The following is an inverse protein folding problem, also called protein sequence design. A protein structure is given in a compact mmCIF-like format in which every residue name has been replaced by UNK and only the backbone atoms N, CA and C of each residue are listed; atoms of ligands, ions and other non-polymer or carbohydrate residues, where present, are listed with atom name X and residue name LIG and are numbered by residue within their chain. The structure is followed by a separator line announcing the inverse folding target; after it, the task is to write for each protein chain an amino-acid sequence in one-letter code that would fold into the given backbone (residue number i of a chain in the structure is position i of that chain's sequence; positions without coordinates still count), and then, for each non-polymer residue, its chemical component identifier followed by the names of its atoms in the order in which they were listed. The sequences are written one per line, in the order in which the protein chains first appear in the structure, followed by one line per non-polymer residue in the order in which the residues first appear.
data_IF_826679591863
#
_entry.id   IF_826679591863
#
_cell.length_a   1.000
_cell.length_b   1.000
_cell.length_c   1.000
_cell.angle_alpha   90.00
_cell.angle_beta   90.00
_cell.angle_gamma   90.00
#
_symmetry.space_group_name_H-M   'P 1'
#
loop_
_entity.id
_entity.type
_entity.pdbx_description
1 polymer ?
#
# COMPACT_ATOMS: atom_id res chain seq x y z
N UNK A 1 -9.88 73.17 -43.63
CA UNK A 1 -11.38 73.62 -43.66
C UNK A 1 -11.52 71.63 -44.24
N UNK A 2 -12.55 71.09 -44.08
CA UNK A 2 -12.86 69.61 -43.64
C UNK A 2 -12.46 68.84 -43.01
N UNK A 3 -13.17 67.79 -42.34
CA UNK A 3 -13.39 67.18 -41.30
C UNK A 3 -12.89 65.86 -41.24
N UNK A 4 -13.09 64.85 -39.86
CA UNK A 4 -13.87 63.70 -39.79
C UNK A 4 -13.28 63.79 -38.36
N UNK A 5 -14.28 63.61 -37.55
CA UNK A 5 -15.01 62.80 -36.59
C UNK A 5 -14.62 61.75 -36.04
N UNK A 6 -15.09 61.86 -34.49
CA UNK A 6 -14.84 60.42 -33.91
C UNK A 6 -14.56 58.94 -34.22
N UNK A 7 -13.89 58.46 -33.28
CA UNK A 7 -14.57 57.17 -33.26
C UNK A 7 -13.81 56.63 -31.97
N UNK A 8 -14.45 56.87 -30.24
CA UNK A 8 -14.30 56.35 -29.14
C UNK A 8 -14.60 54.61 -29.57
N UNK A 9 -13.59 53.66 -29.40
CA UNK A 9 -13.82 52.64 -29.28
C UNK A 9 -13.51 52.39 -27.72
N UNK A 10 -14.73 51.37 -27.15
CA UNK A 10 -14.75 51.51 -25.92
C UNK A 10 -14.16 49.51 -26.04
N UNK A 11 -12.81 50.03 -25.38
CA UNK A 11 -12.41 48.50 -24.30
C UNK A 11 -13.46 47.90 -23.51
N UNK A 12 -14.53 47.33 -23.14
CA UNK A 12 -14.88 46.74 -22.25
C UNK A 12 -13.89 46.03 -21.64
N UNK A 13 -13.68 46.43 -20.50
CA UNK A 13 -12.70 45.72 -19.80
C UNK A 13 -13.48 44.59 -18.54
N UNK A 14 -13.64 43.42 -19.53
CA UNK A 14 -14.35 42.50 -18.65
C UNK A 14 -13.80 42.19 -16.98
N UNK A 15 -14.55 43.03 -16.58
CA UNK A 15 -14.37 43.25 -15.05
C UNK A 15 -14.75 42.29 -14.03
N UNK A 16 -13.48 41.51 -13.59
CA UNK A 16 -13.59 40.26 -12.98
C UNK A 16 -14.12 40.46 -11.76
N UNK A 17 -15.11 39.62 -11.78
CA UNK A 17 -16.33 39.90 -10.66
C UNK A 17 -15.31 39.53 -9.48
N UNK A 18 -15.11 40.11 -8.47
CA UNK A 18 -14.14 40.27 -7.01
C UNK A 18 -14.69 38.62 -6.56
N UNK A 19 -14.15 38.00 -5.80
CA UNK A 19 -14.50 36.43 -5.28
C UNK A 19 -15.38 36.73 -4.00
N UNK A 20 -15.60 38.30 -3.17
CA UNK A 20 -16.46 38.07 -2.37
C UNK A 20 -17.57 38.09 -3.10
N UNK A 21 -18.02 38.88 -4.26
CA UNK A 21 -19.14 39.01 -4.94
C UNK A 21 -19.88 37.30 -5.33
N UNK A 22 -18.73 36.67 -5.60
CA UNK A 22 -19.53 35.12 -6.38
C UNK A 22 -19.36 34.38 -4.87
N UNK A 23 -18.90 34.90 -3.84
CA UNK A 23 -18.97 33.81 -2.74
C UNK A 23 -20.85 34.69 -1.91
N UNK A 24 -20.63 35.82 -2.06
CA UNK A 24 -22.16 35.97 -1.33
C UNK A 24 -22.83 35.43 -2.43
N UNK A 25 -23.40 35.55 -3.88
CA UNK A 25 -23.95 34.79 -4.63
C UNK A 25 -24.32 33.51 -4.27
N UNK A 26 -22.91 32.52 -4.34
CA UNK A 26 -23.08 30.92 -4.01
C UNK A 26 -23.79 31.03 -2.74
N UNK A 27 -23.24 31.81 -1.81
CA UNK A 27 -24.11 31.39 -0.17
C UNK A 27 -25.42 31.72 -0.11
N UNK A 28 -26.08 32.55 -0.48
CA UNK A 28 -27.62 33.23 -1.46
C UNK A 28 -27.75 31.58 -2.21
N UNK A 29 -27.58 31.68 -2.86
CA UNK A 29 -28.39 30.34 -3.55
C UNK A 29 -28.75 28.94 -3.19
N UNK A 30 -27.54 28.77 -2.04
CA UNK A 30 -27.42 27.62 -1.35
C UNK A 30 -28.64 27.60 -0.11
N UNK A 31 -28.64 29.33 0.45
CA UNK A 31 -29.76 29.73 1.31
C UNK A 31 -31.38 29.53 0.42
N UNK A 32 -31.45 30.01 -0.48
CA UNK A 32 -32.50 29.89 -1.46
C UNK A 32 -33.32 28.46 -1.51
N UNK A 33 -32.35 27.69 -1.95
CA UNK A 33 -32.99 25.95 -1.72
C UNK A 33 -33.19 25.73 -0.88
N UNK A 34 -32.78 25.88 0.60
CA UNK A 34 -33.07 25.25 1.59
C UNK A 34 -34.26 25.71 1.95
N UNK A 35 -34.84 27.14 1.38
CA UNK A 35 -36.13 27.10 2.13
C UNK A 35 -37.51 26.58 1.21
N UNK A 36 -38.76 26.65 1.39
CA UNK A 36 -39.66 25.09 1.03
C UNK A 36 -39.75 25.18 -0.47
N UNK A 37 -39.55 24.25 -0.81
CA UNK A 37 -39.30 23.84 -2.61
C UNK A 37 -40.76 24.42 -2.92
N UNK A 38 -41.34 25.27 -2.66
CA UNK A 38 -42.45 26.15 -3.31
C UNK A 38 -42.75 27.90 -3.15
N UNK A 39 -41.31 28.10 -2.36
CA UNK A 39 -40.61 29.94 -2.49
C UNK A 39 -39.56 29.97 -3.18
N UNK A 40 -38.95 29.07 -3.77
CA UNK A 40 -37.38 29.28 -4.57
C UNK A 40 -37.48 29.91 -5.88
N UNK A 41 -37.16 30.91 -5.50
CA UNK A 41 -36.86 31.73 -7.22
C UNK A 41 -36.58 30.95 -7.99
N UNK A 42 -37.14 30.57 -9.14
CA UNK A 42 -36.71 30.23 -10.31
C UNK A 42 -35.30 30.61 -10.58
N UNK A 43 -35.31 32.09 -10.30
CA UNK A 43 -33.62 32.35 -10.61
C UNK A 43 -32.53 31.45 -9.79
N UNK A 44 -33.12 31.43 -8.74
CA UNK A 44 -31.75 30.81 -8.06
C UNK A 44 -31.77 29.05 -8.04
N UNK A 45 -32.96 29.14 -8.23
CA UNK A 45 -32.96 27.48 -8.91
C UNK A 45 -32.31 27.12 -10.17
N UNK A 46 -32.46 28.29 -11.12
CA UNK A 46 -30.95 27.89 -12.42
C UNK A 46 -29.97 28.26 -12.02
N UNK A 47 -29.64 29.14 -11.45
CA UNK A 47 -28.18 29.55 -10.89
C UNK A 47 -27.22 27.89 -9.50
N UNK A 48 -28.34 27.27 -9.30
CA UNK A 48 -27.89 26.11 -8.16
C UNK A 48 -27.60 24.96 -9.42
N UNK A 49 -28.88 25.26 -10.56
CA UNK A 49 -28.31 23.73 -11.69
C UNK A 49 -26.90 24.25 -12.43
N UNK A 50 -26.83 25.87 -12.69
CA UNK A 50 -25.57 25.96 -12.88
C UNK A 50 -24.54 25.93 -12.43
N UNK A 51 -24.65 26.05 -10.68
CA UNK A 51 -23.29 25.46 -10.54
C UNK A 51 -23.09 23.61 -9.97
N UNK A 52 -24.56 23.26 -9.69
CA UNK A 52 -24.16 21.53 -10.33
C UNK A 52 -23.76 21.33 -11.27
N UNK A 53 -23.89 22.22 -12.65
CA UNK A 53 -23.01 21.73 -13.63
C UNK A 53 -21.99 21.91 -14.05
N UNK A 54 -21.35 22.84 -13.32
CA UNK A 54 -20.30 23.16 -12.97
C UNK A 54 -19.05 22.39 -12.48
N UNK A 55 -19.42 22.26 -11.49
CA UNK A 55 -19.39 20.73 -11.10
C UNK A 55 -19.09 19.51 -11.31
N UNK A 56 -20.06 19.24 -12.52
CA UNK A 56 -20.01 18.06 -13.44
C UNK A 56 -18.90 17.70 -13.90
N UNK A 57 -17.84 16.96 -13.65
CA UNK A 57 -16.53 16.12 -13.98
C UNK A 57 -16.80 15.02 -14.99
N UNK A 58 -18.23 14.77 -15.36
CA UNK A 58 -18.14 13.40 -15.52
C UNK A 58 -17.98 13.23 -16.93
N UNK A 59 -17.87 14.24 -17.40
CA UNK A 59 -17.35 14.76 -19.26
C UNK A 59 -15.66 14.91 -19.56
N UNK A 60 -15.24 15.02 -17.98
CA UNK A 60 -13.70 15.30 -18.26
C UNK A 60 -12.83 14.13 -19.04
N UNK A 61 -12.10 14.04 -19.94
CA UNK A 61 -11.60 12.67 -20.29
C UNK A 61 -9.78 13.20 -20.70
N UNK A 62 -9.38 14.38 -20.45
CA UNK A 62 -8.08 14.65 -20.30
C UNK A 62 -8.00 16.07 -19.67
N UNK A 63 -7.36 16.30 -18.25
CA UNK A 63 -7.01 17.26 -17.90
C UNK A 63 -5.99 18.26 -18.31
N UNK A 64 -5.56 18.31 -19.11
CA UNK A 64 -4.76 19.24 -19.99
C UNK A 64 -5.10 19.97 -20.98
N UNK A 65 -6.59 19.75 -21.61
CA UNK A 65 -6.93 20.30 -22.74
C UNK A 65 -8.30 20.98 -22.22
N UNK A 66 -8.31 21.47 -21.01
CA UNK A 66 -9.05 22.34 -20.26
C UNK A 66 -9.25 23.60 -20.69
N UNK A 67 -10.25 24.02 -21.20
CA UNK A 67 -10.49 26.09 -21.20
C UNK A 67 -10.15 26.38 -19.69
N UNK A 68 -8.98 27.45 -20.07
CA UNK A 68 -8.61 28.40 -19.08
C UNK A 68 -9.68 28.88 -18.60
N UNK A 69 -10.54 29.23 -18.91
CA UNK A 69 -11.79 30.19 -18.51
C UNK A 69 -12.86 29.26 -17.35
N UNK A 70 -13.18 27.90 -18.16
CA UNK A 70 -14.03 26.91 -17.18
C UNK A 70 -13.01 26.50 -16.07
N UNK A 71 -11.53 26.30 -15.72
CA UNK A 71 -11.27 26.44 -14.54
C UNK A 71 -11.00 27.74 -14.03
N UNK A 72 -11.09 28.36 -14.38
CA UNK A 72 -11.23 30.00 -12.80
C UNK A 72 -12.36 30.00 -12.74
N UNK A 73 -13.48 30.02 -13.60
CA UNK A 73 -14.84 29.18 -12.81
C UNK A 73 -15.11 28.30 -11.80
N UNK A 74 -14.51 26.83 -12.31
CA UNK A 74 -14.14 25.57 -10.88
C UNK A 74 -13.79 26.44 -10.03
N UNK A 75 -12.70 27.06 -9.89
CA UNK A 75 -11.53 27.08 -8.86
C UNK A 75 -12.46 28.62 -8.17
N UNK A 76 -13.38 29.25 -8.66
CA UNK A 76 -13.76 30.49 -7.87
C UNK A 76 -15.11 29.82 -7.34
N UNK A 77 -15.92 28.69 -7.99
CA UNK A 77 -16.98 27.94 -7.24
C UNK A 77 -16.55 27.32 -6.31
N UNK A 78 -15.29 26.09 -6.38
CA UNK A 78 -15.10 25.64 -5.02
C UNK A 78 -14.46 26.31 -4.04
N UNK A 79 -13.69 27.57 -4.13
CA UNK A 79 -13.78 28.48 -2.80
C UNK A 79 -14.66 28.79 -2.42
N UNK A 80 -15.74 29.43 -3.18
CA UNK A 80 -16.99 29.92 -2.64
C UNK A 80 -17.87 29.00 -1.78
N UNK A 81 -17.93 27.41 -2.23
CA UNK A 81 -18.59 26.37 -1.80
C UNK A 81 -18.16 25.98 -0.43
N UNK A 82 -16.64 26.35 -0.30
CA UNK A 82 -15.36 26.04 1.01
C UNK A 82 -15.85 27.75 1.87
N UNK A 83 -16.28 28.93 1.19
CA UNK A 83 -16.40 29.98 2.51
C UNK A 83 -17.97 29.05 2.94
N UNK A 84 -18.70 28.54 2.03
CA UNK A 84 -20.18 28.86 2.40
C UNK A 84 -20.80 27.47 2.98
N UNK A 85 -19.85 26.55 3.62
CA UNK A 85 -20.01 25.04 4.09
C UNK A 85 -21.34 25.00 5.08
N UNK A 86 -21.19 25.36 5.78
CA UNK A 86 -22.71 25.53 6.43
C UNK A 86 -23.76 26.12 6.31
N UNK A 87 -24.18 26.49 5.11
CA UNK A 87 -25.26 26.07 3.85
C UNK A 87 -25.46 25.08 3.41
N UNK A 88 -24.40 24.17 3.32
CA UNK A 88 -24.76 22.82 2.70
C UNK A 88 -25.29 21.73 3.58
N UNK A 89 -26.84 21.41 3.37
CA UNK A 89 -27.51 20.38 3.62
C UNK A 89 -27.76 19.25 2.86
N UNK A 90 -28.01 17.88 3.66
CA UNK A 90 -27.70 16.61 2.74
C UNK A 90 -29.06 16.51 2.03
N UNK A 91 -30.09 17.32 2.79
CA UNK A 91 -31.08 16.74 2.11
C UNK A 91 -31.68 17.58 0.77
N UNK A 92 -31.30 19.11 0.79
CA UNK A 92 -31.43 20.20 -0.27
C UNK A 92 -30.44 19.56 -1.06
N UNK A 93 -29.26 19.47 -1.09
CA UNK A 93 -27.98 19.74 -1.98
C UNK A 93 -27.80 18.29 -2.30
N UNK A 94 -28.43 17.61 -2.46
CA UNK A 94 -27.92 15.87 -2.74
C UNK A 94 -27.39 15.93 -4.12
N UNK A 95 -27.93 16.59 -5.12
CA UNK A 95 -27.05 16.59 -6.85
C UNK A 95 -25.86 17.36 -6.19
N UNK A 96 -25.67 18.59 -5.92
CA UNK A 96 -24.59 18.94 -5.67
C UNK A 96 -23.38 18.25 -4.77
N UNK A 97 -23.50 17.58 -3.83
CA UNK A 97 -22.96 16.56 -3.02
C UNK A 97 -22.99 15.22 -3.86
N UNK A 98 -23.51 14.41 -4.22
CA UNK A 98 -23.16 13.62 -5.24
C UNK A 98 -22.05 13.71 -6.33
N UNK A 99 -22.06 15.07 -6.72
CA UNK A 99 -21.54 15.22 -7.91
C UNK A 99 -19.34 15.79 -7.43
N UNK A 100 -19.94 16.27 -6.06
CA UNK A 100 -18.57 16.48 -5.40
C UNK A 100 -18.01 15.20 -4.95
N UNK A 101 -18.64 13.69 -4.20
CA UNK A 101 -18.12 12.71 -4.14
C UNK A 101 -18.61 11.71 -5.07
N UNK A 102 -18.37 12.23 -6.17
CA UNK A 102 -18.40 11.31 -7.23
C UNK A 102 -17.22 11.48 -8.37
N UNK A 103 -16.45 12.92 -7.67
CA UNK A 103 -15.52 13.35 -8.34
C UNK A 103 -14.38 12.46 -8.66
N UNK A 104 -13.46 12.04 -9.32
CA UNK A 104 -12.03 11.53 -9.89
C UNK A 104 -11.05 12.55 -9.81
N UNK A 105 -10.32 12.65 -8.75
CA UNK A 105 -9.26 14.09 -8.50
C UNK A 105 -7.76 13.37 -9.73
N UNK A 106 -7.71 12.38 -10.17
CA UNK A 106 -6.90 11.95 -11.52
C UNK A 106 -7.30 12.89 -13.13
N UNK A 107 -8.50 13.69 -12.95
CA UNK A 107 -8.96 14.20 -14.04
C UNK A 107 -9.13 15.83 -14.33
N UNK A 108 -8.87 16.32 -12.70
CA UNK A 108 -8.50 17.64 -12.23
C UNK A 108 -6.96 18.34 -12.64
N UNK A 109 -7.16 19.13 -13.08
CA UNK A 109 -6.15 20.07 -13.49
C UNK A 109 -5.06 20.25 -11.95
N UNK A 110 -3.81 20.32 -11.90
CA UNK A 110 -3.32 20.37 -11.31
C UNK A 110 -3.51 21.73 -10.23
N UNK A 111 -3.81 22.68 -10.46
CA UNK A 111 -3.92 24.00 -9.73
C UNK A 111 -5.81 23.80 -9.08
N UNK A 112 -6.45 22.97 -9.44
CA UNK A 112 -7.19 23.07 -8.94
C UNK A 112 -7.76 21.88 -7.57
N UNK A 113 -6.62 20.90 -7.66
CA UNK A 113 -6.49 19.93 -6.69
C UNK A 113 -6.49 20.15 -5.49
N UNK A 114 -5.73 21.37 -5.06
CA UNK A 114 -5.51 21.82 -3.52
C UNK A 114 -6.80 22.37 -3.09
N UNK A 115 -7.74 23.42 -4.06
CA UNK A 115 -9.04 23.67 -3.61
C UNK A 115 -9.48 22.70 -3.49
N UNK A 116 -9.83 21.89 -4.48
CA UNK A 116 -11.13 20.49 -4.19
C UNK A 116 -10.38 20.22 -2.81
N UNK A 117 -9.29 19.80 -2.70
CA UNK A 117 -8.91 19.00 -1.46
C UNK A 117 -9.05 20.23 0.00
N UNK A 118 -9.22 21.51 -0.02
CA UNK A 118 -9.56 22.27 1.14
C UNK A 118 -10.93 21.99 1.13
N UNK A 119 -11.85 22.20 -0.07
CA UNK A 119 -13.18 21.78 0.25
C UNK A 119 -13.82 20.76 0.85
N UNK A 120 -12.80 19.40 0.57
CA UNK A 120 -13.46 18.31 1.18
C UNK A 120 -12.91 17.93 2.49
N UNK A 121 -11.74 19.03 3.17
CA UNK A 121 -11.18 18.84 4.32
C UNK A 121 -12.61 19.52 5.15
N UNK A 122 -12.73 20.82 4.95
CA UNK A 122 -13.78 21.66 5.51
C UNK A 122 -15.57 20.74 5.65
N UNK A 123 -15.32 20.22 4.33
CA UNK A 123 -16.98 19.12 4.08
C UNK A 123 -16.65 18.65 5.41
N UNK A 124 -15.31 17.68 5.64
CA UNK A 124 -15.41 16.89 6.51
C UNK A 124 -15.41 17.32 7.60
N UNK A 125 -15.19 18.23 8.08
CA UNK A 125 -14.98 18.95 9.24
C UNK A 125 -16.54 19.37 10.12
N UNK A 126 -17.29 19.18 9.16
CA UNK A 126 -19.09 19.64 9.40
C UNK A 126 -18.91 18.66 10.01
N UNK A 127 -19.74 18.53 11.82
CA UNK A 127 -20.04 18.00 12.44
C UNK A 127 -21.09 16.57 11.91
N UNK A 128 -20.40 15.42 11.82
CA UNK A 128 -20.94 13.88 11.59
C UNK A 128 -21.74 13.22 10.40
N UNK A 129 -22.11 14.39 9.29
CA UNK A 129 -22.69 14.02 8.25
C UNK A 129 -22.24 13.71 7.30
N UNK A 130 -20.71 14.23 6.87
CA UNK A 130 -19.87 13.96 5.83
C UNK A 130 -18.28 13.01 5.39
N UNK A 131 -17.90 12.97 7.43
CA UNK A 131 -16.85 12.70 7.09
C UNK A 131 -16.68 10.89 6.43
N UNK A 132 -17.36 10.13 6.67
CA UNK A 132 -17.14 9.02 5.40
C UNK A 132 -17.66 8.64 3.97
N UNK A 133 -18.14 9.90 4.32
CA UNK A 133 -18.31 10.08 2.50
C UNK A 133 -17.17 10.70 1.72
N UNK A 134 -16.31 11.72 2.56
CA UNK A 134 -15.55 12.45 2.23
C UNK A 134 -14.10 11.28 2.61
N UNK A 135 -14.14 10.35 3.39
CA UNK A 135 -13.33 9.41 3.31
C UNK A 135 -13.14 8.48 2.55
N UNK A 136 -14.04 7.94 1.87
CA UNK A 136 -14.07 7.39 0.84
C UNK A 136 -13.97 7.90 -0.86
N UNK A 137 -14.27 8.92 -0.76
CA UNK A 137 -13.87 9.53 -2.22
C UNK A 137 -12.36 9.72 -2.22
N UNK A 138 -11.63 10.33 -0.98
CA UNK A 138 -9.99 10.06 -0.94
C UNK A 138 -9.89 8.69 -1.50
N UNK A 139 -10.25 7.73 -0.79
CA UNK A 139 -9.47 6.18 -0.91
C UNK A 139 -9.74 5.55 -1.76
N UNK A 140 -10.91 6.21 -2.77
CA UNK A 140 -11.20 5.41 -4.13
C UNK A 140 -10.36 6.06 -4.94
N UNK A 141 -9.57 7.33 -4.71
CA UNK A 141 -8.39 7.82 -5.51
C UNK A 141 -7.30 7.41 -5.86
N UNK A 142 -6.89 6.82 -4.40
CA UNK A 142 -5.66 5.36 -4.29
C UNK A 142 -5.65 4.90 -5.72
N UNK A 143 -6.52 4.33 -6.45
CA UNK A 143 -6.72 3.68 -7.97
C UNK A 143 -6.01 4.59 -8.91
N UNK A 144 -5.38 4.91 -9.70
CA UNK A 144 -5.67 5.86 -10.60
C UNK A 144 -6.64 4.99 -11.84
N UNK A 145 -7.17 6.01 -12.92
CA UNK A 145 -7.78 5.52 -14.17
C UNK A 145 -6.88 4.49 -14.40
N UNK A 146 -7.38 3.21 -14.63
CA UNK A 146 -7.07 2.05 -15.57
C UNK A 146 -7.48 2.15 -16.87
N UNK A 147 -6.66 1.50 -17.82
CA UNK A 147 -7.50 1.34 -19.34
C UNK A 147 -7.60 -0.34 -19.18
N UNK A 148 -9.17 -0.89 -19.44
CA UNK A 148 -9.70 -2.07 -19.76
C UNK A 148 -9.01 -2.79 -18.11
N UNK A 149 -9.39 -2.11 -17.40
CA UNK A 149 -9.42 -2.45 -15.29
C UNK A 149 -8.27 -2.67 -15.55
N UNK A 150 -6.48 -2.81 -16.38
CA UNK A 150 -5.57 -3.39 -16.30
C UNK A 150 -4.48 -3.02 -16.25
N UNK A 151 -4.40 -2.15 -16.62
CA UNK A 151 -3.34 -0.87 -17.19
C UNK A 151 -3.64 0.50 -17.12
N UNK A 152 -2.56 0.75 -16.10
CA UNK A 152 -3.00 2.77 -16.00
C UNK A 152 -2.11 3.37 -17.02
N UNK A 153 -3.58 4.27 -17.48
CA UNK A 153 -3.10 5.82 -18.40
C UNK A 153 -2.14 5.90 -18.52
N UNK A 154 -0.97 6.25 -19.37
CA UNK A 154 0.24 7.30 -19.47
C UNK A 154 0.25 8.43 -18.46
N UNK A 155 -0.50 9.04 -18.66
CA UNK A 155 -0.50 10.53 -18.34
C UNK A 155 -1.15 10.54 -16.95
N UNK A 156 -1.52 9.43 -16.52
CA UNK A 156 -1.79 9.48 -14.73
C UNK A 156 0.04 9.13 -14.15
N UNK A 157 0.18 8.22 -14.82
CA UNK A 157 1.89 7.59 -14.17
C UNK A 157 2.98 8.81 -14.07
N UNK A 158 2.60 9.91 -15.10
CA UNK A 158 3.54 11.22 -14.54
C UNK A 158 2.94 11.74 -13.39
N UNK A 159 2.06 12.32 -13.20
CA UNK A 159 1.20 13.15 -11.98
C UNK A 159 1.09 12.01 -10.78
N UNK A 160 1.15 10.32 -11.11
CA UNK A 160 0.88 9.38 -9.75
C UNK A 160 1.88 10.39 -7.98
N UNK A 161 2.66 10.45 -8.64
CA UNK A 161 3.36 10.89 -7.17
C UNK A 161 3.02 12.50 -6.73
N UNK A 162 2.76 13.83 -7.40
CA UNK A 162 2.27 14.62 -6.78
C UNK A 162 0.66 14.42 -6.18
N UNK A 163 0.37 13.17 -6.72
CA UNK A 163 -1.53 13.13 -6.71
C UNK A 163 -1.50 12.24 -5.34
N UNK A 164 -0.47 11.58 -5.28
CA UNK A 164 -0.67 10.52 -3.58
C UNK A 164 0.28 11.45 -2.71
N UNK A 165 1.13 12.40 -2.92
CA UNK A 165 1.45 13.05 -1.57
C UNK A 165 0.23 13.96 -1.74
N UNK A 166 -0.80 14.69 -2.13
CA UNK A 166 -1.74 15.50 -2.18
C UNK A 166 -3.10 15.14 -1.34
N UNK A 167 -3.38 13.50 -1.66
CA UNK A 167 -4.10 12.74 -0.98
C UNK A 167 -3.66 12.63 0.36
N UNK A 168 -1.99 12.51 0.77
CA UNK A 168 -2.24 11.90 1.84
C UNK A 168 -1.63 13.37 2.83
N UNK A 169 -1.50 14.34 2.18
CA UNK A 169 -1.71 15.42 3.05
C UNK A 169 -2.92 15.70 3.19
N UNK A 170 -3.82 15.60 2.60
CA UNK A 170 -5.76 16.21 3.16
C UNK A 170 -6.22 14.82 4.10
N UNK A 171 -5.64 13.54 3.99
CA UNK A 171 -6.08 12.54 4.92
C UNK A 171 -5.31 12.91 6.46
N UNK A 172 -4.07 13.44 6.12
CA UNK A 172 -3.40 13.77 7.86
C UNK A 172 -4.11 14.95 7.87
N UNK A 173 -3.93 16.02 7.51
CA UNK A 173 -4.96 17.32 7.73
C UNK A 173 -6.81 17.21 8.27
N UNK A 174 -7.56 16.05 8.01
CA UNK A 174 -8.67 15.88 8.38
C UNK A 174 -8.28 14.62 9.46
N UNK A 175 -7.18 14.11 9.93
CA UNK A 175 -7.51 13.72 11.03
C UNK A 175 -6.81 14.63 12.54
N UNK A 176 -6.12 15.59 11.59
CA UNK A 176 -5.84 16.57 12.57
C UNK A 176 -6.62 17.04 13.25
N UNK A 177 -7.83 17.58 12.46
CA UNK A 177 -9.04 18.12 12.95
C UNK A 177 -10.07 17.29 13.54
N UNK A 178 -10.10 16.21 13.64
CA UNK A 178 -11.08 15.01 13.70
C UNK A 178 -10.20 13.88 14.26
N UNK A 179 -10.24 13.65 15.29
CA UNK A 179 -9.88 12.37 16.02
C UNK A 179 -10.30 11.05 15.55
N UNK A 180 -11.62 11.30 15.21
CA UNK A 180 -12.53 9.92 14.65
C UNK A 180 -11.90 9.30 13.40
N UNK A 181 -11.28 10.53 12.58
CA UNK A 181 -10.71 9.93 11.67
C UNK A 181 -10.46 8.91 11.08
N UNK A 182 -8.93 8.68 11.93
CA UNK A 182 -8.17 7.50 11.85
C UNK A 182 -9.23 6.18 11.81
N UNK A 183 -9.92 5.64 12.80
CA UNK A 183 -10.72 5.14 13.42
C UNK A 183 -11.68 4.40 11.61
N UNK A 184 -12.48 5.79 11.23
CA UNK A 184 -13.18 5.60 9.94
C UNK A 184 -12.68 5.20 9.01
N UNK A 185 -11.36 5.42 8.71
CA UNK A 185 -10.62 5.16 7.63
C UNK A 185 -9.83 4.25 7.56
N UNK A 186 -9.44 3.89 8.97
CA UNK A 186 -9.38 1.99 8.89
C UNK A 186 -10.42 1.24 8.30
N UNK A 187 -11.65 1.34 9.17
CA UNK A 187 -12.69 0.68 7.76
C UNK A 187 -13.15 0.71 6.68
N UNK A 188 -12.73 1.31 6.41
CA UNK A 188 -13.04 1.93 4.60
C UNK A 188 -11.59 1.28 4.13
N UNK A 189 -10.55 1.79 4.60
CA UNK A 189 -9.26 0.80 3.76
C UNK A 189 -9.71 -1.08 4.59
N UNK A 190 -10.24 -1.09 5.38
CA UNK A 190 -10.39 -2.50 5.04
C UNK A 190 -11.28 -3.13 4.10
N UNK A 191 -12.36 -2.20 3.65
CA UNK A 191 -13.38 -2.81 2.28
C UNK A 191 -12.42 -2.70 1.08
N UNK A 192 -11.57 -1.52 1.13
CA UNK A 192 -10.93 -1.18 -0.09
C UNK A 192 -9.68 -2.03 -0.20
N UNK A 193 -9.47 -2.70 0.11
CA UNK A 193 -8.33 -3.40 0.07
C UNK A 193 -8.15 -4.17 -0.89
N UNK A 194 -7.19 -4.19 -1.95
CA UNK A 194 -6.85 -4.87 -3.05
C UNK A 194 -7.62 -6.56 -2.66
N UNK A 195 -7.59 -7.49 -3.53
CA UNK A 195 -7.81 -8.47 -3.58
C UNK A 195 -6.77 -9.48 -4.67
N UNK A 196 -6.47 -10.73 -4.42
CA UNK A 196 -5.58 -11.41 -4.52
C UNK A 196 -5.69 -11.14 -6.62
N UNK A 197 -7.03 -11.57 -6.95
CA UNK A 197 -7.49 -11.01 -8.07
C UNK A 197 -7.53 -10.02 -9.07
N UNK A 198 -7.31 -8.75 -8.03
CA UNK A 198 -7.35 -7.41 -8.57
C UNK A 198 -5.58 -7.41 -9.38
N UNK A 199 -6.01 -6.57 -10.32
CA UNK A 199 -5.03 -6.05 -11.17
C UNK A 199 -3.90 -5.47 -10.66
N UNK A 200 -3.05 -6.09 -11.41
CA UNK A 200 -1.07 -5.86 -10.57
C UNK A 200 -1.08 -3.93 -10.51
N UNK A 201 -1.52 -3.30 -11.36
CA UNK A 201 -1.22 -2.15 -11.64
C UNK A 201 -2.41 -1.01 -10.47
N UNK A 202 -3.58 -1.65 -10.08
CA UNK A 202 -4.39 -1.67 -8.84
C UNK A 202 -4.01 -1.59 -7.71
N UNK A 203 -3.18 -2.78 -7.51
CA UNK A 203 -3.01 -3.47 -6.25
C UNK A 203 -1.46 -2.49 -5.85
N UNK A 204 -0.91 -2.20 -6.54
CA UNK A 204 1.04 -1.37 -6.22
C UNK A 204 0.32 -0.13 -6.08
N UNK A 205 -0.73 0.31 -6.93
CA UNK A 205 -0.84 1.97 -6.92
C UNK A 205 -1.65 2.13 -5.40
N UNK A 206 -2.39 1.25 -5.06
CA UNK A 206 -3.34 1.73 -3.73
C UNK A 206 -2.69 1.15 -2.66
N UNK A 207 -1.18 0.24 -2.48
CA UNK A 207 -0.65 -0.07 -1.61
C UNK A 207 0.79 1.09 -1.45
N UNK A 208 1.12 1.68 -2.77
CA UNK A 208 1.89 3.28 -2.18
C UNK A 208 1.70 4.29 -1.83
N UNK A 209 -0.04 4.50 -2.28
CA UNK A 209 -0.86 5.62 -1.51
C UNK A 209 -1.23 5.13 0.07
N UNK A 210 -1.09 3.78 0.54
CA UNK A 210 -1.66 3.89 1.54
C UNK A 210 -0.35 3.48 2.37
N UNK A 211 0.85 3.74 1.93
CA UNK A 211 2.55 3.32 2.92
C UNK A 211 2.27 4.64 3.09
N UNK A 212 1.87 5.45 2.32
CA UNK A 212 2.33 7.04 2.25
C UNK A 212 1.61 8.25 3.44
N UNK A 213 0.45 7.15 3.99
CA UNK A 213 -0.10 7.67 5.53
C UNK A 213 0.76 7.22 6.67
N UNK A 214 2.03 6.63 6.48
CA UNK A 214 2.93 6.04 7.50
C UNK A 214 3.34 7.59 8.44
N UNK A 215 3.00 8.43 7.71
CA UNK A 215 3.68 9.98 8.69
C UNK A 215 2.40 10.49 9.74
N UNK A 216 3.12 10.81 10.81
CA UNK A 216 2.84 11.92 11.97
C UNK A 216 1.55 11.03 12.51
N UNK A 217 0.98 11.70 12.98
CA UNK A 217 -0.11 10.67 14.49
C UNK A 217 -1.25 9.71 13.52
N UNK A 218 -1.56 10.29 12.63
CA UNK A 218 -2.46 9.54 12.03
C UNK A 218 -1.56 8.21 11.41
N UNK A 219 -0.28 8.18 11.12
CA UNK A 219 0.84 6.80 11.02
C UNK A 219 0.59 6.09 12.49
N UNK A 220 0.55 6.84 13.26
CA UNK A 220 1.21 6.25 14.85
C UNK A 220 0.07 5.63 14.89
N UNK A 221 -1.41 5.76 14.26
CA UNK A 221 -3.32 4.81 14.78
C UNK A 221 -2.77 3.97 13.52
N UNK A 222 -2.68 3.88 12.64
CA UNK A 222 -3.35 2.75 11.40
C UNK A 222 -1.93 2.23 10.95
N UNK A 223 -0.53 2.46 11.30
CA UNK A 223 0.54 2.17 10.94
C UNK A 223 0.79 0.34 10.84
N UNK A 224 -0.32 -0.02 12.03
CA UNK A 224 -0.10 -1.42 12.71
C UNK A 224 -0.95 -1.87 11.86
N UNK A 225 -2.20 -1.57 11.81
CA UNK A 225 -3.17 -2.25 10.71
C UNK A 225 -3.16 -2.58 9.44
N UNK A 226 -2.05 -1.04 9.07
CA UNK A 226 -2.15 -1.22 7.31
C UNK A 226 -0.53 -1.83 7.00
N UNK A 227 -0.06 -2.20 7.62
CA UNK A 227 1.65 -3.59 7.43
C UNK A 227 0.94 -4.61 7.62
N UNK A 228 -0.22 -4.73 8.75
CA UNK A 228 -0.82 -6.39 9.04
C UNK A 228 -1.33 -6.71 7.39
N UNK A 229 -2.19 -5.82 7.29
CA UNK A 229 -2.71 -6.03 6.10
C UNK A 229 -2.13 -6.27 4.71
N UNK A 230 -0.82 -5.32 4.44
CA UNK A 230 0.54 -5.87 3.54
C UNK A 230 0.56 -6.97 3.47
N UNK A 231 1.64 -6.98 4.85
CA UNK A 231 2.12 -8.54 4.90
C UNK A 231 0.84 -9.67 4.43
N UNK A 232 -0.02 -9.91 4.94
CA UNK A 232 -0.98 -10.54 4.64
C UNK A 232 -1.08 -10.82 3.53
N UNK A 233 -1.79 -9.41 2.28
CA UNK A 233 -1.48 -9.75 1.06
C UNK A 233 -0.34 -10.28 0.26
N UNK A 234 1.00 -9.96 0.48
CA UNK A 234 2.14 -10.55 0.23
C UNK A 234 2.05 -12.30 0.61
N UNK A 235 1.54 -12.31 1.92
CA UNK A 235 1.47 -14.25 2.05
C UNK A 235 0.94 -14.89 1.06
N UNK A 236 -0.66 -14.46 1.21
CA UNK A 236 -1.16 -14.76 0.15
C UNK A 236 -1.11 -14.96 -0.98
N UNK A 237 0.19 -13.67 -1.68
CA UNK A 237 0.35 -14.11 -3.22
C UNK A 237 1.33 -15.28 -3.36
N UNK A 238 2.16 -15.08 -2.22
CA UNK A 238 3.09 -15.95 -1.87
C UNK A 238 2.97 -17.61 -1.99
N UNK A 239 2.08 -17.64 -1.23
CA UNK A 239 1.65 -19.50 -1.37
C UNK A 239 1.09 -19.68 -2.27
N UNK A 240 0.49 -18.76 -3.49
CA UNK A 240 -0.01 -19.22 -4.28
C UNK A 240 1.30 -18.87 -5.82
N UNK A 241 2.08 -18.80 -5.23
CA UNK A 241 3.51 -18.96 -6.30
C UNK A 241 3.42 -20.45 -6.08
N UNK A 242 3.92 -21.28 -7.08
CA UNK A 242 3.87 -22.74 -7.61
C UNK A 242 5.57 -22.84 -8.60
N UNK A 243 6.44 -23.62 -8.05
CA UNK A 243 7.51 -23.66 -8.13
C UNK A 243 7.65 -24.35 -9.68
N UNK A 244 6.18 -25.04 -10.45
CA UNK A 244 6.22 -25.17 -11.33
C UNK A 244 6.28 -23.88 -12.38
N UNK A 245 5.48 -22.89 -12.15
CA UNK A 245 5.60 -21.59 -12.30
C UNK A 245 7.05 -20.73 -12.68
N UNK A 246 8.17 -20.83 -11.54
CA UNK A 246 8.99 -20.10 -11.68
C UNK A 246 10.31 -21.07 -12.64
N UNK A 247 10.11 -22.25 -12.61
CA UNK A 247 11.77 -23.02 -13.42
C UNK A 247 10.65 -22.95 -14.80
N UNK A 248 9.57 -22.97 -15.15
CA UNK A 248 9.45 -22.90 -16.93
C UNK A 248 9.78 -21.47 -17.29
N UNK A 249 10.14 -20.09 -16.75
CA UNK A 249 10.56 -19.40 -17.16
C UNK A 249 11.79 -19.18 -17.12
N UNK A 250 12.50 -20.22 -16.58
CA UNK A 250 14.48 -20.25 -17.15
C UNK A 250 14.96 -21.15 -17.66
N UNK A 251 13.89 -22.13 -17.90
CA UNK A 251 13.71 -22.46 -19.44
C UNK A 251 13.54 -21.67 -20.98
N UNK A 252 12.19 -20.75 -20.43
CA UNK A 252 12.32 -19.72 -21.92
C UNK A 252 13.14 -18.50 -21.77
N UNK A 253 14.04 -18.42 -20.41
CA UNK A 253 15.04 -17.72 -20.69
C UNK A 253 16.23 -18.17 -20.11
N UNK A 254 17.00 -18.86 -21.33
CA UNK A 254 18.17 -19.52 -21.37
C UNK A 254 19.20 -19.01 -20.46
N UNK A 255 19.70 -19.48 -19.37
CA UNK A 255 20.99 -19.09 -18.92
C UNK A 255 21.49 -20.57 -17.81
N UNK A 256 21.12 -21.14 -18.73
CA UNK A 256 21.77 -22.81 -17.94
C UNK A 256 21.41 -23.81 -18.95
N UNK A 257 22.01 -23.98 -20.11
CA UNK A 257 22.28 -24.77 -20.87
C UNK A 257 23.25 -25.92 -20.14
N UNK A 258 22.38 -26.52 -19.04
CA UNK A 258 22.75 -27.96 -19.18
C UNK A 258 22.95 -29.21 -19.78
N UNK A 259 23.77 -29.49 -20.95
CA UNK A 259 24.05 -30.53 -21.81
C UNK A 259 23.71 -32.09 -20.96
N UNK A 260 22.29 -32.47 -21.30
CA UNK A 260 21.21 -33.40 -20.83
C UNK A 260 22.12 -34.47 -22.22
N UNK A 261 22.96 -35.15 -21.04
CA UNK A 261 23.48 -36.65 -22.20
C UNK A 261 22.41 -37.30 -22.53
N UNK A 262 22.30 -37.67 -23.77
CA UNK A 262 21.90 -38.69 -24.68
C UNK A 262 21.38 -39.80 -23.80
N UNK A 263 20.15 -40.38 -23.72
CA UNK A 263 19.42 -41.01 -23.24
C UNK A 263 18.12 -41.62 -24.51
N UNK A 264 18.54 -42.67 -25.35
CA UNK A 264 17.34 -42.95 -26.72
C UNK A 264 16.60 -43.77 -25.62
N UNK A 265 15.54 -43.38 -26.37
CA UNK A 265 14.24 -44.43 -26.07
C UNK A 265 12.82 -43.99 -26.43
N UNK A 266 12.37 -43.45 -27.32
CA UNK A 266 10.84 -44.20 -27.96
C UNK A 266 9.79 -43.96 -27.07
N UNK A 267 8.69 -43.28 -27.06
CA UNK A 267 7.79 -43.44 -28.45
C UNK A 267 6.35 -42.15 -28.05
N UNK A 268 5.81 -42.23 -29.66
CA UNK A 268 4.77 -41.75 -29.77
C UNK A 268 3.32 -41.04 -28.99
N UNK A 269 2.89 -39.96 -29.63
CA UNK A 269 1.21 -39.51 -29.38
C UNK A 269 0.37 -39.47 -27.62
N UNK A 270 -0.70 -38.35 -27.58
CA UNK A 270 -1.73 -37.99 -28.47
C UNK A 270 -1.79 -36.66 -27.55
N UNK A 271 -2.64 -35.61 -27.95
CA UNK A 271 -2.89 -34.55 -27.59
C UNK A 271 -3.93 -34.44 -26.71
N UNK A 272 -4.35 -33.86 -25.71
CA UNK A 272 -5.28 -33.23 -24.48
C UNK A 272 -4.61 -32.04 -23.73
N UNK A 273 -5.99 -31.15 -23.90
CA UNK A 273 -6.25 -30.16 -22.70
C UNK A 273 -6.00 -28.52 -22.90
N UNK A 274 -6.54 -27.63 -23.03
CA UNK A 274 -6.89 -26.27 -22.97
C UNK A 274 -6.61 -25.88 -21.59
N UNK A 275 -6.16 -26.77 -20.50
CA UNK A 275 -6.75 -26.51 -19.47
C UNK A 275 -5.44 -26.31 -18.66
N UNK A 276 -3.93 -26.36 -18.79
CA UNK A 276 -3.03 -25.99 -18.55
C UNK A 276 -2.11 -24.56 -18.69
N UNK A 277 -3.30 -24.11 -19.64
CA UNK A 277 -2.19 -22.54 -20.28
C UNK A 277 -3.17 -21.34 -19.26
N UNK A 278 -4.47 -21.48 -18.75
CA UNK A 278 -4.57 -20.91 -17.88
C UNK A 278 -4.23 -20.84 -15.93
N UNK A 279 -3.48 -22.17 -15.68
CA UNK A 279 -3.08 -22.47 -14.79
C UNK A 279 -1.58 -21.72 -14.92
N UNK A 280 -1.12 -21.97 -15.98
CA UNK A 280 0.32 -20.88 -15.97
C UNK A 280 0.41 -19.68 -16.16
N UNK A 281 -0.74 -18.92 -16.57
CA UNK A 281 -0.47 -17.54 -16.72
C UNK A 281 -1.10 -17.15 -15.23
N UNK A 282 -1.50 -17.72 -14.22
CA UNK A 282 -2.01 -17.26 -12.97
C UNK A 282 -0.60 -17.43 -12.24
N UNK A 283 0.39 -18.50 -12.31
CA UNK A 283 1.11 -18.26 -11.35
C UNK A 283 2.45 -17.32 -11.25
N UNK A 284 2.52 -17.23 -13.31
CA UNK A 284 3.36 -15.96 -13.29
C UNK A 284 2.66 -14.63 -12.32
N UNK A 285 1.73 -14.66 -12.93
CA UNK A 285 0.95 -13.09 -12.25
C UNK A 285 1.04 -12.50 -11.35
N UNK A 286 1.05 -14.14 -10.39
CA UNK A 286 1.50 -14.02 -8.65
C UNK A 286 2.72 -13.47 -7.97
N UNK A 287 3.47 -13.83 -9.07
CA UNK A 287 4.66 -13.66 -8.88
C UNK A 287 5.14 -12.12 -9.62
N UNK A 288 5.27 -12.00 -10.40
CA UNK A 288 5.22 -10.52 -10.87
C UNK A 288 4.66 -9.31 -10.34
N UNK A 289 3.30 -9.64 -9.48
CA UNK A 289 2.90 -8.95 -8.74
C UNK A 289 3.48 -8.52 -7.01
N UNK A 290 4.23 -9.76 -6.90
CA UNK A 290 4.57 -10.06 -5.57
C UNK A 290 5.72 -9.23 -5.32
N UNK A 291 6.71 -9.28 -6.85
CA UNK A 291 8.06 -8.88 -7.28
C UNK A 291 7.83 -7.23 -6.66
N UNK A 292 6.86 -6.63 -7.76
CA UNK A 292 6.40 -5.34 -7.81
C UNK A 292 6.20 -4.47 -6.51
N UNK A 293 5.25 -5.67 -5.52
CA UNK A 293 5.39 -5.14 -4.30
C UNK A 293 6.41 -5.31 -3.12
N UNK A 294 7.00 -6.19 -3.32
CA UNK A 294 8.22 -6.16 -2.58
C UNK A 294 8.68 -4.94 -2.81
N UNK A 295 9.05 -4.43 -4.34
CA UNK A 295 9.85 -3.61 -4.29
C UNK A 295 9.41 -1.89 -4.10
N UNK A 296 8.20 -1.88 -3.60
CA UNK A 296 7.50 -0.39 -3.03
C UNK A 296 7.31 -0.59 -1.38
N UNK A 297 7.68 -1.98 -1.07
CA UNK A 297 7.82 -2.08 0.27
C UNK A 297 8.71 -1.20 0.69
N UNK A 298 10.05 -2.29 0.61
CA UNK A 298 11.41 -1.44 0.02
C UNK A 298 12.16 -0.63 0.07
N UNK A 299 11.60 0.07 -1.32
CA UNK A 299 11.39 1.97 -0.78
C UNK A 299 10.86 2.31 0.02
N UNK A 300 9.31 2.38 0.45
CA UNK A 300 9.28 2.82 1.51
C UNK A 300 10.15 2.70 3.12
N UNK A 301 10.36 1.43 3.16
CA UNK A 301 11.72 1.58 4.45
C UNK A 301 12.94 1.86 4.09
N UNK A 302 13.31 1.83 2.67
CA UNK A 302 14.45 2.65 2.61
C UNK A 302 14.50 4.25 2.86
N UNK A 303 13.23 4.95 2.75
CA UNK A 303 12.86 6.60 2.97
C UNK A 303 12.77 6.68 4.23
N UNK A 304 12.24 6.05 5.30
CA UNK A 304 12.43 5.81 6.95
C UNK A 304 13.70 6.56 7.12
N UNK A 305 13.55 6.93 8.55
CA UNK A 305 14.16 7.30 9.35
C UNK A 305 14.68 6.17 10.46
N UNK A 306 15.73 6.19 11.22
CA UNK A 306 16.10 4.80 12.06
C UNK A 306 15.08 4.67 13.13
N UNK A 307 14.52 5.78 13.80
CA UNK A 307 12.99 5.56 14.78
C UNK A 307 11.98 5.66 14.22
N UNK A 308 11.56 5.66 12.76
CA UNK A 308 10.43 5.09 12.24
C UNK A 308 10.54 3.60 11.93
N UNK A 309 11.97 3.34 11.27
CA UNK A 309 12.51 1.77 10.71
C UNK A 309 12.33 1.05 11.87
N UNK A 310 12.58 1.44 13.60
CA UNK A 310 12.47 0.59 14.65
C UNK A 310 10.61 0.36 14.37
N UNK A 311 10.48 1.77 14.60
CA UNK A 311 8.46 1.18 14.87
C UNK A 311 7.79 -0.19 13.88
N UNK A 312 8.36 0.50 12.73
CA UNK A 312 7.90 -0.57 11.71
C UNK A 312 8.27 -1.83 11.86
N UNK A 313 9.90 -2.02 12.43
CA UNK A 313 10.34 -3.68 12.77
C UNK A 313 9.80 -4.10 14.18
N UNK A 314 8.92 -3.49 14.68
CA UNK A 314 8.52 -3.62 15.95
C UNK A 314 7.42 -5.03 15.30
N UNK A 315 6.68 -3.67 15.15
CA UNK A 315 5.32 -4.18 14.22
C UNK A 315 5.76 -5.33 13.50
N UNK A 316 6.55 -5.11 12.09
CA UNK A 316 6.76 -6.42 11.68
C UNK A 316 7.10 -7.94 12.26
N UNK A 317 7.96 -7.59 13.53
CA UNK A 317 8.28 -9.14 14.21
C UNK A 317 6.78 -9.44 15.14
N UNK A 318 5.51 -8.54 14.96
CA UNK A 318 4.64 -9.56 15.87
C UNK A 318 3.26 -9.62 14.73
N UNK A 319 3.80 -9.25 13.47
CA UNK A 319 2.62 -9.95 12.52
C UNK A 319 3.59 -11.18 11.46
N UNK A 320 5.16 -10.93 11.74
CA UNK A 320 5.48 -12.68 11.42
C UNK A 320 5.15 -13.34 11.98
N UNK A 321 5.62 -13.05 13.63
CA UNK A 321 5.26 -14.07 14.19
C UNK A 321 3.53 -14.64 14.00
N UNK A 322 2.41 -13.80 13.75
CA UNK A 322 1.55 -14.34 13.31
C UNK A 322 0.45 -15.15 12.37
N UNK A 323 1.49 -14.41 11.04
CA UNK A 323 1.10 -14.70 9.85
C UNK A 323 2.23 -15.61 8.66
N UNK A 324 3.57 -15.01 9.31
CA UNK A 324 4.78 -15.41 8.07
C UNK A 324 5.16 -16.89 8.77
N UNK A 325 5.51 -17.15 9.90
CA UNK A 325 5.92 -17.95 10.74
C UNK A 325 4.91 -19.49 11.12
N UNK A 326 3.73 -19.24 10.95
CA UNK A 326 2.34 -20.26 11.25
C UNK A 326 2.12 -20.77 9.66
N UNK A 327 2.73 -20.01 8.49
CA UNK A 327 2.34 -20.41 7.30
C UNK A 327 3.35 -21.58 6.70
N UNK A 328 2.90 -23.04 6.25
CA UNK A 328 3.60 -23.83 5.64
C UNK A 328 4.33 -23.32 4.28
N UNK A 329 5.48 -22.98 4.29
CA UNK A 329 6.54 -22.29 3.25
C UNK A 329 6.25 -20.99 2.51
N UNK A 330 6.26 -19.81 3.08
CA UNK A 330 6.02 -18.76 2.33
C UNK A 330 7.82 -18.58 1.80
N UNK A 331 7.80 -18.22 0.62
CA UNK A 331 9.13 -18.70 0.10
C UNK A 331 9.64 -17.47 -0.56
N UNK A 332 8.89 -15.63 -0.28
CA UNK A 332 9.61 -14.46 -0.43
C UNK A 332 8.89 -13.71 0.61
N UNK A 333 7.88 -13.59 1.08
CA UNK A 333 7.80 -12.76 1.97
C UNK A 333 8.09 -12.58 2.86
N UNK A 334 8.81 -13.70 3.46
CA UNK A 334 10.40 -13.32 4.27
C UNK A 334 11.11 -12.80 4.87
N UNK A 335 11.62 -12.27 3.21
CA UNK A 335 12.61 -11.36 2.56
C UNK A 335 12.12 -9.72 3.16
N UNK A 336 10.94 -9.67 3.63
CA UNK A 336 10.94 -8.33 4.25
C UNK A 336 11.49 -8.17 5.91
N UNK A 337 11.47 -8.73 6.44
CA UNK A 337 12.20 -9.25 7.37
C UNK A 337 13.98 -9.24 7.63
N UNK A 338 14.14 -9.84 6.49
CA UNK A 338 15.86 -10.28 5.77
C UNK A 338 15.83 -8.69 5.84
N UNK A 339 15.50 -7.93 4.63
CA UNK A 339 15.77 -6.54 4.40
C UNK A 339 15.69 -5.17 5.29
N UNK A 340 14.80 -5.79 6.69
CA UNK A 340 14.85 -4.71 7.30
C UNK A 340 15.87 -4.44 8.35
N UNK A 341 16.09 -6.43 8.55
CA UNK A 341 17.67 -6.29 9.41
C UNK A 341 18.67 -5.69 9.01
N UNK A 342 18.66 -6.28 7.19
CA UNK A 342 19.75 -5.32 6.98
C UNK A 342 20.13 -3.86 6.62
N UNK A 343 18.96 -3.16 7.25
CA UNK A 343 19.25 -2.18 6.88
C UNK A 343 20.00 -1.30 8.83
N UNK A 344 19.23 -1.94 9.59
CA UNK A 344 20.42 -1.26 10.63
C UNK A 344 20.49 -2.88 11.52
N UNK A 345 21.86 -3.48 10.99
CA UNK A 345 22.42 -4.67 11.50
C UNK A 345 22.62 -4.80 12.84
N UNK A 346 23.11 -3.57 13.98
CA UNK A 346 23.40 -3.75 14.87
C UNK A 346 21.81 -3.89 15.85
N UNK A 347 21.08 -3.33 15.77
CA UNK A 347 19.61 -3.41 16.90
C UNK A 347 18.48 -4.55 16.48
N UNK A 348 18.07 -4.29 14.40
CA UNK A 348 16.70 -4.76 14.46
C UNK A 348 17.83 -6.73 13.66
N UNK A 349 18.82 -6.58 13.01
CA UNK A 349 19.36 -8.04 13.03
C UNK A 349 19.25 -8.89 14.16
N UNK A 350 20.21 -8.14 15.46
CA UNK A 350 20.22 -8.99 16.89
C UNK A 350 19.30 -8.97 17.70
N UNK A 351 17.99 -8.29 17.46
CA UNK A 351 16.83 -8.30 17.75
C UNK A 351 15.81 -9.24 17.80
N UNK A 352 16.38 -9.40 16.14
CA UNK A 352 14.99 -10.58 15.05
C UNK A 352 15.75 -11.67 15.67
N UNK A 353 16.80 -11.90 15.67
CA UNK A 353 18.13 -13.35 16.02
C UNK A 353 17.45 -13.78 17.34
N UNK A 354 17.56 -12.68 18.50
CA UNK A 354 17.20 -12.78 19.70
C UNK A 354 15.17 -13.65 19.59
N UNK A 355 14.48 -12.93 19.22
CA UNK A 355 13.21 -12.87 19.14
C UNK A 355 12.90 -14.35 18.04
N UNK A 356 13.92 -14.98 17.62
CA UNK A 356 13.28 -16.45 16.98
C UNK A 356 13.82 -17.44 17.96
N UNK A 357 14.80 -17.16 18.82
CA UNK A 357 15.53 -17.84 19.97
C UNK A 357 14.41 -18.14 20.80
N UNK A 358 13.76 -16.70 21.15
CA UNK A 358 12.90 -16.69 22.10
C UNK A 358 11.84 -17.72 22.22
N UNK A 359 11.39 -17.28 20.74
CA UNK A 359 10.17 -18.58 20.45
C UNK A 359 10.35 -19.77 20.14
N UNK A 360 11.57 -20.09 19.57
CA UNK A 360 12.22 -21.76 19.69
C UNK A 360 12.47 -22.31 21.00
N UNK A 361 12.76 -21.65 22.41
CA UNK A 361 13.31 -21.94 23.61
C UNK A 361 11.29 -21.77 24.33
N UNK A 362 10.78 -21.12 23.74
CA UNK A 362 9.75 -20.92 24.89
C UNK A 362 8.93 -22.36 24.91
N UNK A 363 8.29 -22.71 25.91
CA UNK A 363 8.15 -24.69 25.96
C UNK A 363 6.37 -24.34 25.57
N UNK A 364 5.93 -23.42 25.74
CA UNK A 364 4.57 -22.62 25.71
C UNK A 364 4.51 -23.01 24.10
N UNK A 365 5.18 -22.43 23.68
CA UNK A 365 4.83 -22.08 22.00
C UNK A 365 4.77 -23.16 21.28
N UNK A 366 3.75 -23.62 20.15
CA UNK A 366 3.13 -24.58 19.75
C UNK A 366 5.02 -25.08 19.01
N UNK A 367 4.86 -26.85 18.54
CA UNK A 367 5.96 -27.24 18.33
C UNK A 367 6.27 -26.89 17.32
N UNK A 368 5.34 -26.44 16.21
CA UNK A 368 5.51 -25.96 14.70
C UNK A 368 6.04 -24.67 14.64
N UNK A 369 5.68 -23.53 15.54
CA UNK A 369 6.49 -22.68 15.26
C UNK A 369 7.66 -22.74 15.96
N UNK A 370 7.53 -23.36 17.11
CA UNK A 370 9.31 -23.52 17.30
C UNK A 370 10.07 -24.31 16.56
N UNK A 371 9.50 -24.83 15.59
CA UNK A 371 10.88 -25.98 14.72
C UNK A 371 10.77 -25.05 13.11
N UNK A 372 9.87 -24.18 12.92
CA UNK A 372 10.23 -23.00 11.91
C UNK A 372 10.76 -21.98 12.56
N UNK A 373 10.98 -21.57 13.71
CA UNK A 373 11.67 -20.41 14.11
C UNK A 373 13.53 -20.96 14.02
N UNK A 374 13.75 -22.26 14.90
CA UNK A 374 14.97 -22.80 14.46
C UNK A 374 15.62 -23.18 13.14
N UNK A 375 14.73 -23.01 12.30
CA UNK A 375 14.99 -23.40 10.81
C UNK A 375 15.21 -21.90 10.29
N UNK A 376 14.36 -20.97 11.12
CA UNK A 376 14.63 -19.61 10.36
C UNK A 376 16.00 -19.23 10.47
N UNK A 377 16.30 -19.68 11.93
CA UNK A 377 17.77 -19.07 12.88
C UNK A 377 18.51 -19.53 11.84
N UNK A 378 18.81 -20.84 11.46
CA UNK A 378 19.97 -20.95 10.86
C UNK A 378 19.66 -20.98 9.45
N UNK A 379 19.04 -20.98 8.99
CA UNK A 379 18.69 -20.15 7.31
C UNK A 379 18.98 -18.07 7.17
N UNK A 380 18.81 -18.15 8.43
CA UNK A 380 19.28 -16.34 8.59
C UNK A 380 20.78 -16.37 9.17
N UNK A 381 21.29 -16.85 10.36
CA UNK A 381 22.85 -16.59 10.11
C UNK A 381 23.72 -17.17 9.28
N UNK A 382 23.26 -18.03 8.26
CA UNK A 382 23.81 -18.45 7.36
C UNK A 382 24.13 -17.96 6.03
N UNK A 383 22.79 -17.02 6.18
CA UNK A 383 23.04 -15.47 4.77
C UNK A 383 22.83 -14.61 5.27
N UNK A 384 22.95 -14.00 6.23
CA UNK A 384 23.07 -12.74 6.72
C UNK A 384 24.65 -11.83 6.97
N UNK A 385 25.20 -12.04 6.13
CA UNK A 385 26.23 -11.65 6.23
C UNK A 385 26.67 -9.92 6.74
N UNK A 386 25.56 -9.46 7.22
CA UNK A 386 25.61 -8.37 7.64
C UNK A 386 25.95 -8.01 8.99
N UNK A 387 25.69 -9.34 9.93
CA UNK A 387 25.85 -9.98 10.99
C UNK A 387 27.01 -10.20 11.34
N UNK A 388 27.65 -9.45 12.90
CA UNK A 388 28.65 -9.65 12.87
C UNK A 388 29.59 -11.22 13.96
N UNK A 389 30.56 -11.86 13.70
CA UNK A 389 30.36 -13.33 13.96
C UNK A 389 30.33 -13.36 15.52
N UNK A 390 30.86 -12.31 15.97
CA UNK A 390 30.13 -12.53 17.13
C UNK A 390 28.82 -12.65 17.93
N UNK A 391 27.80 -12.01 17.10
CA UNK A 391 26.70 -12.28 17.14
C UNK A 391 26.31 -13.70 16.37
N UNK A 392 27.18 -13.63 15.31
CA UNK A 392 26.07 -15.48 15.08
C UNK A 392 26.64 -16.39 16.13
N UNK A 393 28.02 -16.51 16.94
CA UNK A 393 28.83 -17.37 17.67
C UNK A 393 27.87 -17.34 19.00
N UNK A 394 27.30 -16.35 19.24
CA UNK A 394 26.50 -15.90 20.53
C UNK A 394 25.14 -16.98 20.35
N UNK A 395 24.39 -16.35 19.25
CA UNK A 395 23.34 -17.23 18.81
C UNK A 395 23.22 -18.57 18.79
N UNK A 396 24.36 -19.31 18.23
CA UNK A 396 24.50 -20.99 18.19
C UNK A 396 25.10 -21.44 19.45
N UNK A 397 25.87 -20.43 20.21
CA UNK A 397 26.33 -20.70 21.50
C UNK A 397 25.24 -20.77 22.46
N UNK A 398 24.16 -20.14 22.45
CA UNK A 398 22.69 -20.31 23.16
C UNK A 398 21.88 -21.29 22.55
N UNK A 399 21.68 -21.80 21.27
CA UNK A 399 21.53 -23.46 20.68
C UNK A 399 22.11 -24.57 21.36
N UNK A 400 23.44 -23.94 21.40
CA UNK A 400 24.01 -25.72 22.00
C UNK A 400 23.84 -25.60 23.16
N UNK A 401 24.01 -24.90 23.98
CA UNK A 401 23.38 -25.07 25.78
C UNK A 401 22.07 -25.45 26.20
N UNK A 402 20.93 -25.05 24.97
CA UNK A 402 19.84 -25.50 24.84
C UNK A 402 20.10 -27.47 23.97
N UNK A 403 20.84 -27.63 23.77
CA UNK A 403 21.16 -28.95 23.25
C UNK A 403 21.54 -29.71 24.49
N UNK A 404 22.87 -28.97 25.64
CA UNK A 404 23.03 -29.81 26.25
C UNK A 404 22.45 -29.66 27.57
N UNK A 405 21.21 -28.82 27.76
CA UNK A 405 20.47 -28.86 28.99
C UNK A 405 19.33 -29.92 28.28
N UNK A 406 19.01 -30.30 26.96
CA UNK A 406 17.96 -31.33 26.39
C UNK A 406 18.43 -32.86 26.50
N UNK A 407 20.12 -32.80 26.58
CA UNK A 407 20.51 -34.37 26.82
C UNK A 407 20.65 -34.50 28.24
N UNK A 408 21.32 -33.55 29.29
CA UNK A 408 21.18 -33.94 30.54
C UNK A 408 19.72 -34.17 30.94
N UNK A 409 18.62 -33.42 30.99
CA UNK A 409 17.30 -33.80 31.24
C UNK A 409 16.54 -35.22 30.21
N UNK A 410 17.10 -35.50 29.41
CA UNK A 410 16.85 -36.94 28.63
C UNK A 410 17.44 -38.40 29.39
N UNK A 411 18.84 -38.11 29.42
CA UNK A 411 19.27 -38.62 30.48
C UNK A 411 19.29 -39.26 31.75
N UNK A 412 18.00 -38.11 32.40
CA UNK A 412 17.70 -38.66 33.93
C UNK A 412 15.66 -38.86 33.71
N UNK A 413 15.30 -39.38 32.36
CA UNK A 413 13.93 -39.41 32.44
C UNK A 413 14.12 -41.27 32.72
N UNK A 414 13.20 -41.20 33.65
CA UNK A 414 12.41 -42.62 33.18
C UNK A 414 11.79 -43.43 32.07
N UNK A 415 11.95 -44.62 31.45
CA UNK A 415 11.50 -44.84 30.45
C UNK A 415 9.94 -44.90 30.20
N UNK A 416 9.65 -43.63 29.18
CA UNK A 416 8.26 -43.58 28.73
C UNK A 416 8.63 -43.30 27.49
N UNK A 417 7.18 -43.60 26.55
CA UNK A 417 7.18 -43.94 25.53
C UNK A 417 7.79 -42.75 24.25
N UNK A 418 8.69 -43.44 23.03
CA UNK A 418 9.59 -42.81 22.44
C UNK A 418 9.37 -41.26 22.25
N UNK A 419 10.30 -40.51 22.71
CA UNK A 419 10.29 -38.71 22.62
C UNK A 419 10.47 -38.59 21.45
N UNK A 420 9.22 -37.29 20.98
CA UNK A 420 9.59 -36.69 19.64
C UNK A 420 10.79 -35.97 19.47
N UNK A 421 11.88 -36.34 19.33
CA UNK A 421 13.09 -35.82 19.32
C UNK A 421 13.90 -34.57 17.92
N UNK A 422 12.37 -34.43 17.27
CA UNK A 422 12.29 -34.15 15.77
C UNK A 422 12.95 -32.62 16.50
N UNK A 423 12.63 -31.56 17.47
CA UNK A 423 13.49 -30.63 17.49
C UNK A 423 15.04 -30.58 18.07
N UNK A 424 15.45 -31.40 18.55
CA UNK A 424 16.54 -31.43 18.76
C UNK A 424 17.24 -31.74 17.51
N UNK A 425 17.33 -32.36 16.88
CA UNK A 425 17.41 -33.46 15.15
C UNK A 425 17.49 -31.88 14.73
N UNK A 426 16.43 -30.84 14.54
CA UNK A 426 16.27 -30.51 13.79
C UNK A 426 17.42 -28.89 14.24
N UNK A 427 17.90 -28.85 15.68
CA UNK A 427 18.47 -28.07 16.00
C UNK A 427 19.96 -28.70 15.85
N UNK A 428 20.08 -30.01 15.85
CA UNK A 428 21.75 -30.45 15.59
C UNK A 428 21.68 -30.30 13.76
N UNK A 429 21.18 -30.19 13.11
CA UNK A 429 21.33 -30.09 11.55
C UNK A 429 21.25 -28.67 11.17
N UNK A 430 20.76 -27.44 11.45
CA UNK A 430 20.50 -26.01 11.89
C UNK A 430 22.41 -25.38 11.80
N UNK A 431 22.81 -26.25 13.32
CA UNK A 431 24.17 -25.77 14.25
C UNK A 431 25.28 -26.46 12.96
N UNK A 432 24.88 -27.87 11.75
CA UNK A 432 26.18 -28.00 10.84
C UNK A 432 25.95 -27.08 9.76
N UNK A 433 24.81 -26.61 9.55
CA UNK A 433 24.46 -25.86 7.87
C UNK A 433 25.06 -24.43 8.07
N UNK A 434 24.41 -23.58 9.60
CA UNK A 434 25.29 -22.42 9.70
C UNK A 434 26.99 -22.13 10.00
N UNK A 435 27.26 -23.47 10.06
CA UNK A 435 29.25 -23.79 9.96
C UNK A 435 29.49 -24.00 8.43
N UNK A 436 28.88 -24.59 8.02
CA UNK A 436 29.08 -25.00 6.88
C UNK A 436 29.04 -23.21 5.85
N UNK A 437 27.97 -22.44 5.85
CA UNK A 437 27.88 -21.51 5.32
C UNK A 437 29.10 -20.26 6.03
N UNK A 438 29.50 -19.91 7.17
CA UNK A 438 30.28 -19.37 7.57
C UNK A 438 31.64 -19.47 6.99
N UNK A 439 31.78 -21.00 6.71
CA UNK A 439 33.10 -21.38 6.20
C UNK A 439 33.41 -20.64 4.61
N UNK A 440 32.24 -21.34 3.86
CA UNK A 440 32.30 -21.13 2.25
C UNK A 440 32.16 -19.54 1.97
N UNK A 441 32.12 -18.76 3.25
CA UNK A 441 31.59 -17.43 2.72
C UNK A 441 32.67 -16.80 2.71
N UNK A 442 34.04 -16.77 3.72
CA UNK A 442 35.16 -16.49 3.97
C UNK A 442 35.86 -17.22 3.44
N UNK A 443 35.65 -17.72 2.39
CA UNK A 443 36.60 -18.15 1.34
C UNK A 443 36.34 -17.65 -0.48
N UNK A 444 35.19 -16.68 -0.46
CA UNK A 444 34.88 -16.38 -1.43
C UNK A 444 35.60 -14.70 -1.35
N UNK A 445 35.69 -14.44 0.03
CA UNK A 445 36.20 -12.99 0.16
C UNK A 445 37.62 -12.75 0.38
N UNK A 446 38.11 -13.61 0.08
CA UNK A 446 39.81 -13.86 -0.05
C UNK A 446 40.00 -13.97 -1.52
N UNK A 447 39.10 -14.21 -2.57
CA UNK A 447 39.23 -14.59 -4.05
C UNK A 447 38.43 -13.20 -4.62
N UNK A 448 38.33 -11.96 -4.35
CA UNK A 448 38.21 -11.04 -4.76
C UNK A 448 39.08 -10.07 -4.20
#
# INVERSE_FOLDING_TARGET
MVAKLRRDDMSEEANPICDSVAFGIVGQVLQSVRMEPHLADSHALEQYHRIVGILDTSKRRNPDKENPDKKALYVTCLKALASEISKIDINYHHSLLKNIFTVSIWYLPNDTIPEFLELITRLAAVADDYLTECLHLLVNNFVPPLVDRTKMVKWAVSRKTYIFSQLCMCLIRISNIIPLAPKVLRGIIDKCMPNLFDSKDKTISFVECMLGLDTGRMGDLIRAVLLDKIVHLLTELDVNITWEGILQEQHNKGIFDMELQDLDGNEEEDGLGHGGVKVLLGANAHAEKLDDLMVVIFEHFKSLDAQCLHKEFTILKTIFRASVLTVDTPKFVQFIMFYICARDPEICALEFALFLTDIFKNKEEDPISRMSAVSYIGSYLSRARFISDDTVVAIIGKLVDWLVDYCDHESTRESTPIPNHQLFYATCQIHQFTFRGLVHGHDRERRQ
#
